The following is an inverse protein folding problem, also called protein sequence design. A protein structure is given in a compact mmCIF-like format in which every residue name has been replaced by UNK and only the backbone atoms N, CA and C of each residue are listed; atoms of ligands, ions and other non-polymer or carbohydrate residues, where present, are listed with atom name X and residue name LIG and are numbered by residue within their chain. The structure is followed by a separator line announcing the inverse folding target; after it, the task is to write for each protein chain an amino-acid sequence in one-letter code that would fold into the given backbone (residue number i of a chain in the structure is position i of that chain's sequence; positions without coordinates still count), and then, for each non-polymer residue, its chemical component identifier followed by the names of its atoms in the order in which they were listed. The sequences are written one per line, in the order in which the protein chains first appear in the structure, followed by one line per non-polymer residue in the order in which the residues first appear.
data_IF_610124240008
#
_entry.id   IF_610124240008
#
_cell.length_a   1.000
_cell.length_b   1.000
_cell.length_c   1.000
_cell.angle_alpha   90.00
_cell.angle_beta   90.00
_cell.angle_gamma   90.00
#
_symmetry.space_group_name_H-M   'P 1'
#
loop_
_entity.id
_entity.type
_entity.pdbx_description
1 polymer ?
#
# COMPACT_ATOMS: atom_id res chain seq x y z
N UNK A 1 -17.16 6.44 -9.93
CA UNK A 1 -18.37 7.78 -9.69
C UNK A 1 -17.35 8.55 -9.12
N UNK A 2 -16.42 8.55 -7.96
CA UNK A 2 -15.81 9.24 -7.56
C UNK A 2 -14.34 10.05 -8.18
N UNK A 3 -14.11 9.51 -9.48
CA UNK A 3 -13.26 10.39 -10.58
C UNK A 3 -14.05 11.69 -10.76
N UNK A 4 -15.39 12.00 -10.81
CA UNK A 4 -15.89 12.92 -11.45
C UNK A 4 -15.96 14.01 -10.46
N UNK A 5 -15.69 13.79 -8.92
CA UNK A 5 -15.84 15.00 -8.05
C UNK A 5 -14.46 14.75 -7.55
N UNK A 6 -13.34 14.54 -7.72
CA UNK A 6 -12.23 14.88 -7.63
C UNK A 6 -11.82 15.89 -7.68
N UNK A 7 -12.49 17.36 -8.21
CA UNK A 7 -11.85 18.65 -7.88
C UNK A 7 -13.04 18.86 -6.43
N UNK A 8 -14.11 18.42 -6.43
CA UNK A 8 -14.48 19.00 -4.88
C UNK A 8 -13.77 18.87 -3.89
N UNK A 9 -13.56 16.58 -3.99
CA UNK A 9 -12.20 16.17 -2.57
C UNK A 9 -10.76 16.99 -2.78
N UNK A 10 -10.33 17.54 -3.79
CA UNK A 10 -9.13 18.63 -3.56
C UNK A 10 -9.24 19.79 -2.46
N UNK A 11 -10.36 20.09 -1.60
CA UNK A 11 -10.27 20.84 -0.62
C UNK A 11 -9.85 19.56 0.49
N UNK A 12 -9.37 18.35 0.78
CA UNK A 12 -10.20 17.53 1.73
C UNK A 12 -8.83 16.38 1.31
N UNK A 13 -8.28 16.09 0.31
CA UNK A 13 -7.81 15.59 -0.21
C UNK A 13 -6.16 16.46 0.15
N UNK A 14 -5.43 16.91 0.73
CA UNK A 14 -4.35 17.33 1.27
C UNK A 14 -2.87 16.18 0.91
N UNK A 15 -1.74 16.79 0.71
CA UNK A 15 -0.45 15.96 0.86
C UNK A 15 -0.32 14.98 2.21
N UNK A 16 -1.02 15.76 3.09
CA UNK A 16 -0.93 15.47 5.13
C UNK A 16 -2.18 14.22 5.05
N UNK A 17 -2.82 14.58 4.60
CA UNK A 17 -4.03 13.51 4.31
C UNK A 17 -3.69 12.21 3.76
N UNK A 18 -3.41 12.16 2.63
CA UNK A 18 -2.74 11.45 1.86
C UNK A 18 -1.80 10.52 2.51
N UNK A 19 -0.42 11.37 2.76
CA UNK A 19 0.63 10.79 3.91
C UNK A 19 0.19 9.82 5.14
N UNK A 20 -0.89 10.54 6.07
CA UNK A 20 -1.47 9.99 6.85
C UNK A 20 -1.96 8.37 6.54
N UNK A 21 -2.93 8.57 5.53
CA UNK A 21 -3.47 7.20 4.76
C UNK A 21 -2.09 6.44 4.69
N UNK A 22 -1.67 6.69 3.96
CA UNK A 22 -0.02 5.80 3.27
C UNK A 22 0.65 4.71 4.75
N UNK A 23 0.87 6.21 5.77
CA UNK A 23 1.54 5.79 6.81
C UNK A 23 0.75 4.43 7.32
N UNK A 24 -0.22 4.86 8.00
CA UNK A 24 -1.25 3.89 8.15
C UNK A 24 -1.03 2.48 7.90
N UNK A 25 -1.93 2.46 6.43
CA UNK A 25 -1.77 1.31 5.72
C UNK A 25 -0.31 0.19 5.68
N UNK A 26 1.47 1.29 5.86
CA UNK A 26 2.13 0.71 6.20
C UNK A 26 2.11 -0.08 7.41
N UNK A 27 1.71 0.96 8.14
CA UNK A 27 2.19 0.57 10.11
C UNK A 27 1.48 -0.91 10.01
N UNK A 28 -0.08 -0.68 9.30
CA UNK A 28 -0.82 -2.03 9.79
C UNK A 28 -0.29 -3.18 9.26
N UNK A 29 -0.08 -3.02 7.87
CA UNK A 29 1.07 -4.25 7.11
C UNK A 29 1.62 -4.61 7.82
N UNK A 30 2.69 -3.82 8.64
CA UNK A 30 3.99 -4.08 9.10
C UNK A 30 3.30 -5.29 10.47
N UNK A 31 2.72 -5.51 10.97
CA UNK A 31 1.97 -6.11 11.91
C UNK A 31 1.53 -7.44 10.82
N UNK A 32 0.92 -7.80 9.93
CA UNK A 32 0.68 -9.19 9.04
C UNK A 32 2.16 -9.40 8.38
N UNK A 33 3.54 -8.71 8.03
CA UNK A 33 4.41 -9.17 7.66
C UNK A 33 5.23 -9.91 9.11
N UNK A 34 4.91 -9.00 10.33
CA UNK A 34 5.55 -10.20 11.45
C UNK A 34 5.05 -10.94 12.41
N UNK A 35 3.92 -11.09 11.79
CA UNK A 35 3.28 -12.39 12.07
C UNK A 35 3.70 -13.55 11.27
N UNK A 36 3.74 -13.23 10.05
CA UNK A 36 4.55 -14.37 8.74
C UNK A 36 5.67 -14.44 9.15
N UNK A 37 6.46 -13.39 9.79
CA UNK A 37 8.05 -13.90 9.93
C UNK A 37 7.75 -14.93 10.94
N UNK A 38 6.71 -14.86 12.43
CA UNK A 38 6.36 -15.84 13.32
C UNK A 38 6.23 -17.33 12.67
N UNK A 39 5.11 -17.37 11.83
CA UNK A 39 5.01 -18.57 11.31
C UNK A 39 3.46 -18.80 10.48
N UNK A 40 3.04 -17.10 10.70
CA UNK A 40 1.71 -17.23 9.80
C UNK A 40 0.91 -17.31 11.27
N UNK A 41 -0.54 -16.98 10.83
CA UNK A 41 -1.85 -16.87 11.55
C UNK A 41 -2.09 -18.36 11.98
N UNK A 42 -1.99 -19.42 13.29
CA UNK A 42 -2.43 -20.60 13.44
C UNK A 42 -0.94 -21.42 13.05
N UNK A 43 -0.09 -21.16 12.84
CA UNK A 43 0.84 -21.94 12.88
C UNK A 43 1.46 -22.44 14.67
N UNK A 44 1.72 -24.02 14.08
CA UNK A 44 1.82 -24.96 15.31
C UNK A 44 2.83 -24.49 15.93
N UNK A 45 4.27 -24.24 15.15
CA UNK A 45 5.28 -23.72 15.66
C UNK A 45 5.50 -21.91 15.09
N UNK A 46 4.64 -21.54 15.94
CA UNK A 46 4.94 -20.11 16.35
C UNK A 46 5.66 -19.07 16.89
N UNK A 47 6.63 -18.65 16.39
CA UNK A 47 8.07 -17.75 17.33
C UNK A 47 8.96 -18.65 17.02
N UNK A 48 8.80 -20.09 16.09
CA UNK A 48 10.11 -20.81 16.39
C UNK A 48 11.15 -20.26 15.84
N UNK A 49 12.27 -20.52 16.63
CA UNK A 49 13.77 -20.36 15.93
C UNK A 49 14.03 -20.57 14.45
N UNK A 50 13.58 -21.74 14.00
CA UNK A 50 13.37 -21.68 12.27
C UNK A 50 12.87 -20.45 12.05
N UNK A 51 11.54 -20.34 12.30
CA UNK A 51 10.88 -19.67 11.55
C UNK A 51 11.56 -18.11 11.50
N UNK A 52 12.30 -17.67 12.87
CA UNK A 52 12.52 -16.31 13.15
C UNK A 52 13.46 -16.27 12.39
N UNK A 53 14.49 -17.20 12.32
CA UNK A 53 15.81 -17.20 11.35
C UNK A 53 15.68 -17.23 9.97
N UNK A 54 14.72 -17.62 9.46
CA UNK A 54 14.59 -17.95 7.76
C UNK A 54 13.85 -16.54 7.66
N UNK A 55 13.13 -15.40 8.42
CA UNK A 55 12.51 -14.46 8.17
C UNK A 55 13.61 -13.41 8.30
N UNK A 56 14.41 -13.58 9.00
CA UNK A 56 15.65 -12.50 9.59
C UNK A 56 16.64 -12.96 8.74
N UNK A 57 17.05 -14.21 7.81
CA UNK A 57 17.46 -14.51 6.85
C UNK A 57 17.07 -13.53 5.55
N UNK A 58 16.22 -13.28 5.17
CA UNK A 58 15.73 -12.91 3.94
C UNK A 58 15.54 -11.16 3.93
N UNK A 59 15.00 -10.75 5.61
CA UNK A 59 15.17 -9.73 5.77
C UNK A 59 16.82 -9.02 5.74
N UNK A 60 17.58 -10.18 6.04
CA UNK A 60 19.02 -9.51 6.24
C UNK A 60 19.76 -9.56 4.90
N UNK A 61 19.28 -10.38 4.00
CA UNK A 61 19.89 -10.63 2.58
C UNK A 61 19.29 -9.76 1.63
N UNK A 62 18.05 -9.04 2.06
CA UNK A 62 17.13 -7.84 1.19
C UNK A 62 18.27 -6.62 1.77
N UNK A 63 18.53 -6.64 3.21
CA UNK A 63 19.04 -4.99 3.71
C UNK A 63 20.15 -4.97 3.32
N UNK A 64 21.44 -6.25 3.19
CA UNK A 64 22.82 -6.43 2.95
C UNK A 64 22.73 -5.94 0.96
N UNK A 65 21.79 -6.19 0.15
CA UNK A 65 21.99 -5.97 -1.17
C UNK A 65 21.36 -4.71 -1.53
N UNK A 66 20.56 -3.98 -0.45
CA UNK A 66 20.36 -2.57 -0.28
C UNK A 66 21.32 -1.60 -0.56
N UNK A 67 22.43 -1.97 0.47
CA UNK A 67 23.71 -1.29 1.02
C UNK A 67 24.54 -1.48 -0.36
N UNK A 68 24.44 -1.93 -1.46
CA UNK A 68 25.24 -2.20 -2.15
C UNK A 68 25.02 -0.73 -3.02
N UNK A 69 26.09 -0.13 -3.53
CA UNK A 69 26.10 0.58 -4.51
C UNK A 69 25.43 0.89 -6.27
N UNK A 70 24.92 -0.57 -6.33
CA UNK A 70 24.84 -0.57 -7.92
C UNK A 70 22.99 -0.99 -7.91
N UNK A 71 22.09 -0.14 -8.88
CA UNK A 71 21.21 0.17 -8.19
C UNK A 71 20.03 -0.80 -8.61
N UNK A 72 20.61 -1.65 -9.36
CA UNK A 72 20.15 -2.96 -10.27
C UNK A 72 19.78 -4.09 -8.89
N UNK A 73 20.98 -4.09 -8.15
CA UNK A 73 21.22 -5.08 -7.08
C UNK A 73 20.35 -4.85 -5.98
N UNK A 74 20.25 -3.19 -6.00
CA UNK A 74 19.17 -2.58 -4.99
C UNK A 74 17.95 -2.89 -5.14
N UNK A 75 17.34 -2.85 -6.55
CA UNK A 75 15.82 -3.28 -6.71
C UNK A 75 15.68 -4.54 -7.21
N UNK A 76 16.53 -5.59 -7.64
CA UNK A 76 16.26 -7.18 -6.89
C UNK A 76 16.36 -7.50 -5.69
N UNK A 77 16.89 -6.91 -4.93
CA UNK A 77 17.05 -6.96 -3.72
C UNK A 77 15.84 -8.39 -2.82
N UNK A 78 14.27 -7.65 -2.73
CA UNK A 78 13.19 -8.84 -2.41
C UNK A 78 13.12 -9.24 -3.35
N UNK A 79 13.64 -9.71 -4.71
CA UNK A 79 13.24 -10.87 -5.23
C UNK A 79 14.41 -11.65 -4.71
N UNK A 80 16.11 -11.53 -5.05
CA UNK A 80 16.92 -12.73 -4.27
C UNK A 80 17.13 -13.02 -2.82
N UNK A 81 15.94 -12.20 -1.89
CA UNK A 81 15.50 -12.34 -0.83
C UNK A 81 14.54 -13.10 -0.52
N UNK A 82 13.60 -13.28 -1.14
CA UNK A 82 12.53 -14.18 -1.58
C UNK A 82 13.56 -15.64 -2.23
N UNK A 83 14.10 -15.59 -3.19
CA UNK A 83 14.79 -16.52 -4.00
C UNK A 83 15.58 -17.64 -2.57
N UNK A 84 16.34 -16.70 -2.31
CA UNK A 84 17.25 -16.92 -0.96
C UNK A 84 16.59 -17.79 0.04
N UNK A 85 15.49 -16.84 0.14
CA UNK A 85 14.71 -17.51 1.45
C UNK A 85 13.90 -18.96 1.50
N UNK A 86 13.70 -19.47 -0.33
CA UNK A 86 13.00 -19.92 -0.53
C UNK A 86 13.80 -21.45 -0.56
N UNK A 87 15.31 -21.02 -1.45
CA UNK A 87 15.85 -21.91 -1.19
C UNK A 87 16.30 -22.81 0.09
N UNK A 88 16.74 -21.99 0.98
CA UNK A 88 17.10 -22.68 2.21
C UNK A 88 15.91 -23.37 2.81
N UNK A 89 14.39 -22.75 2.86
CA UNK A 89 13.95 -23.40 3.24
C UNK A 89 13.20 -25.03 2.75
N UNK A 90 13.61 -25.05 1.25
CA UNK A 90 13.85 -26.56 1.30
C UNK A 90 14.71 -27.01 1.36
N UNK A 91 15.94 -26.69 1.84
CA UNK A 91 17.17 -27.53 2.00
C UNK A 91 16.79 -28.07 3.72
N UNK A 92 16.10 -27.20 4.67
CA UNK A 92 15.27 -27.60 5.87
C UNK A 92 14.41 -28.26 5.61
N UNK A 93 13.58 -28.52 4.52
CA UNK A 93 12.24 -29.27 4.51
C UNK A 93 10.72 -28.50 4.71
N UNK A 94 11.18 -27.47 4.97
CA UNK A 94 9.76 -26.44 5.43
C UNK A 94 9.02 -26.18 3.97
N UNK A 95 9.58 -26.32 2.72
CA UNK A 95 9.14 -25.82 1.67
C UNK A 95 8.95 -27.51 0.67
N UNK A 96 7.98 -27.65 0.46
CA UNK A 96 7.87 -28.76 -0.78
C UNK A 96 8.43 -28.23 -2.44
N UNK A 97 8.77 -29.23 -3.26
CA UNK A 97 9.09 -29.04 -4.22
C UNK A 97 7.66 -29.09 -5.15
N UNK A 98 6.86 -28.10 -5.98
CA UNK A 98 6.28 -28.04 -6.51
C UNK A 98 6.35 -29.39 -7.88
N UNK A 99 5.23 -30.06 -7.97
CA UNK A 99 5.03 -31.18 -8.93
C UNK A 99 4.29 -30.37 -10.29
N UNK A 100 5.42 -30.40 -11.52
CA UNK A 100 5.13 -29.48 -12.20
C UNK A 100 3.94 -30.70 -13.58
N UNK A 101 4.08 -31.57 -13.61
CA UNK A 101 3.45 -32.93 -13.88
C UNK A 101 1.58 -32.73 -14.00
N UNK A 102 1.45 -32.24 -12.56
CA UNK A 102 -0.01 -32.60 -12.57
C UNK A 102 -0.55 -31.09 -12.45
N UNK A 103 0.35 -30.11 -12.99
CA UNK A 103 -0.16 -28.58 -12.93
C UNK A 103 -0.61 -28.46 -14.60
N UNK A 104 -1.99 -27.52 -14.66
CA UNK A 104 -2.70 -27.67 -16.18
C UNK A 104 -1.57 -27.08 -17.15
N UNK A 105 -1.53 -26.61 -18.11
CA UNK A 105 -0.87 -25.89 -18.79
C UNK A 105 -0.59 -24.75 -18.89
N UNK A 106 -2.02 -24.51 -19.05
CA UNK A 106 -2.84 -23.38 -18.82
C UNK A 106 -3.69 -22.89 -18.52
N UNK A 107 -4.23 -21.92 -17.92
CA UNK A 107 -5.88 -21.66 -17.14
C UNK A 107 -6.33 -20.40 -17.36
N UNK A 108 -7.12 -20.26 -18.28
CA UNK A 108 -7.97 -19.24 -18.68
C UNK A 108 -8.95 -18.69 -17.58
N UNK A 109 -8.65 -17.21 -17.01
CA UNK A 109 -9.94 -16.67 -16.24
C UNK A 109 -11.22 -17.15 -16.49
N UNK A 110 -11.89 -17.67 -15.60
CA UNK A 110 -13.53 -17.92 -16.11
C UNK A 110 -14.52 -16.14 -15.44
N UNK A 111 -15.16 -15.34 -15.94
CA UNK A 111 -15.85 -14.50 -15.45
C UNK A 111 -16.72 -15.10 -14.58
N UNK A 112 -16.55 -14.27 -13.32
CA UNK A 112 -17.97 -14.92 -12.43
C UNK A 112 -18.34 -16.25 -12.20
N UNK A 113 -16.74 -16.86 -11.78
CA UNK A 113 -17.01 -18.45 -11.80
C UNK A 113 -17.64 -18.94 -10.03
N UNK A 114 -17.52 -18.09 -9.31
CA UNK A 114 -18.26 -17.85 -7.84
C UNK A 114 -19.64 -17.41 -7.47
N UNK A 115 -20.24 -16.57 -8.95
CA UNK A 115 -21.37 -16.55 -9.19
C UNK A 115 -21.49 -14.99 -8.49
N UNK A 116 -22.71 -14.21 -7.91
CA UNK A 116 -23.07 -12.94 -7.26
C UNK A 116 -24.32 -13.30 -5.94
N UNK A 117 -23.19 -13.16 -4.96
CA UNK A 117 -23.56 -12.69 -3.68
C UNK A 117 -23.73 -11.41 -3.15
N UNK A 118 -24.75 -10.53 -3.15
CA UNK A 118 -24.99 -9.41 -2.03
C UNK A 118 -24.74 -9.10 -0.93
N UNK A 119 -23.69 -8.62 0.20
CA UNK A 119 -24.17 -8.71 1.26
C UNK A 119 -24.09 -7.12 1.82
N UNK A 120 -24.71 -6.31 2.36
CA UNK A 120 -24.93 -5.27 2.68
C UNK A 120 -23.70 -4.95 3.41
N UNK A 121 -23.80 -5.92 4.65
CA UNK A 121 -22.70 -5.78 5.86
C UNK A 121 -21.11 -5.70 5.12
N UNK A 122 -20.83 -6.40 4.33
CA UNK A 122 -20.17 -6.37 3.31
C UNK A 122 -19.64 -5.12 2.50
N UNK A 123 -20.40 -4.78 1.95
CA UNK A 123 -20.57 -3.80 0.80
C UNK A 123 -19.69 -2.14 1.65
N UNK A 124 -20.29 -1.86 2.74
CA UNK A 124 -20.03 -0.43 3.04
C UNK A 124 -18.58 -0.46 3.91
N UNK A 125 -18.31 -1.40 4.24
CA UNK A 125 -16.63 -1.92 4.82
C UNK A 125 -15.79 -1.24 3.25
N UNK A 126 -16.36 -2.18 2.46
CA UNK A 126 -15.27 -2.08 1.20
C UNK A 126 -15.38 -0.91 0.44
N UNK A 127 -16.77 -0.42 0.38
CA UNK A 127 -16.59 0.38 0.10
C UNK A 127 -15.94 2.05 0.39
N UNK A 128 -16.03 1.88 1.54
CA UNK A 128 -14.71 3.14 2.42
C UNK A 128 -13.84 2.49 1.97
N UNK A 129 -13.35 1.64 2.05
CA UNK A 129 -11.39 0.81 2.04
C UNK A 129 -11.77 1.88 0.45
N UNK A 130 -12.30 1.11 -0.51
CA UNK A 130 -11.90 1.80 -1.83
C UNK A 130 -11.91 3.36 -1.76
N UNK A 131 -13.31 3.57 -0.80
CA UNK A 131 -13.02 5.68 -0.90
C UNK A 131 -11.41 6.02 -0.68
N UNK A 132 -10.83 5.08 0.37
CA UNK A 132 -8.74 5.27 0.92
C UNK A 132 -8.25 5.01 -0.24
N UNK A 133 -8.31 4.04 -1.21
CA UNK A 133 -7.47 3.25 -1.91
C UNK A 133 -7.50 4.42 -3.45
N UNK A 134 -9.16 4.93 -3.49
CA UNK A 134 -9.15 6.07 -4.56
C UNK A 134 -7.68 7.65 -4.15
N UNK A 135 -7.99 7.85 -2.38
CA UNK A 135 -6.94 9.13 -2.34
C UNK A 135 -5.65 8.32 -2.31
N UNK A 136 -5.02 7.16 -1.96
CA UNK A 136 -3.66 6.63 -2.15
C UNK A 136 -3.52 6.52 -3.63
N UNK A 137 -4.37 6.28 -4.55
CA UNK A 137 -4.27 6.25 -5.99
C UNK A 137 -4.18 7.42 -6.42
N UNK A 138 -4.62 8.83 -5.62
CA UNK A 138 -4.41 10.14 -6.07
C UNK A 138 -3.02 10.59 -5.55
N UNK A 139 -2.77 9.86 -4.35
CA UNK A 139 -0.84 10.33 -3.96
C UNK A 139 -0.09 9.72 -4.73
N UNK A 140 -0.11 8.10 -5.05
CA UNK A 140 0.59 7.95 -6.35
C UNK A 140 0.51 8.32 -7.24
N UNK A 141 0.04 8.90 -8.04
CA UNK A 141 -0.14 9.30 -9.82
C UNK A 141 0.28 10.71 -9.18
N UNK A 142 0.01 11.46 -8.10
CA UNK A 142 0.79 12.99 -7.79
C UNK A 142 2.28 12.71 -7.41
N UNK A 143 2.40 11.93 -6.87
CA UNK A 143 4.25 11.12 -6.68
C UNK A 143 4.91 11.12 -7.88
N UNK A 144 4.21 10.07 -9.08
CA UNK A 144 4.41 9.40 -10.22
C UNK A 144 4.66 11.34 -10.96
N UNK A 145 3.88 12.18 -11.17
CA UNK A 145 3.63 13.61 -11.63
C UNK A 145 5.17 14.16 -11.61
N UNK A 146 5.58 14.20 -10.21
CA UNK A 146 6.94 14.93 -9.07
C UNK A 146 8.10 14.25 -9.44
N UNK A 147 8.27 12.81 -10.02
CA UNK A 147 9.19 12.35 -10.89
C UNK A 147 9.42 12.14 -11.72
N UNK A 148 8.59 12.25 -12.51
CA UNK A 148 8.24 12.48 -14.34
C UNK A 148 8.06 13.86 -14.41
N UNK A 149 8.51 14.60 -13.53
CA UNK A 149 8.70 16.10 -14.21
C UNK A 149 7.56 16.71 -14.65
N UNK A 150 6.30 16.24 -14.23
CA UNK A 150 4.95 16.78 -14.82
C UNK A 150 4.03 17.90 -14.13
N UNK A 151 3.47 18.25 -14.51
CA UNK A 151 2.71 18.96 -13.23
C UNK A 151 1.94 18.97 -12.71
N UNK A 152 2.32 19.37 -11.05
CA UNK A 152 1.25 18.88 -10.19
C UNK A 152 -0.02 20.03 -10.22
N UNK A 153 -0.20 20.53 -10.98
CA UNK A 153 -1.67 21.66 -10.72
C UNK A 153 -1.72 21.76 -11.66
N UNK A 154 -3.17 22.51 -11.82
CA UNK A 154 -3.92 22.87 -13.27
C UNK A 154 -4.90 21.63 -14.08
N UNK A 155 -5.03 22.01 -14.92
CA UNK A 155 -6.63 21.22 -15.57
C UNK A 155 -5.53 19.97 -15.91
N UNK A 156 -4.55 19.73 -16.79
CA UNK A 156 -4.12 18.99 -17.39
C UNK A 156 -2.91 17.63 -16.15
N UNK A 157 -2.96 18.49 -14.87
CA UNK A 157 -2.89 17.31 -13.64
C UNK A 157 -4.22 16.96 -12.99
N UNK A 158 -5.04 17.50 -13.17
CA UNK A 158 -6.35 16.94 -13.01
C UNK A 158 -7.51 16.09 -13.30
N UNK A 159 -7.07 15.84 -15.16
CA UNK A 159 -7.33 15.29 -16.23
C UNK A 159 -6.55 13.93 -15.58
N UNK A 160 -5.25 13.90 -15.15
CA UNK A 160 -4.60 12.53 -15.36
C UNK A 160 -4.93 11.91 -13.96
N UNK A 161 -5.22 12.76 -12.47
CA UNK A 161 -5.58 12.15 -11.57
C UNK A 161 -6.94 11.78 -11.70
N UNK A 162 -7.67 12.09 -12.25
CA UNK A 162 -9.45 11.94 -12.59
C UNK A 162 -9.41 10.48 -13.64
N UNK A 163 -8.32 10.31 -14.63
CA UNK A 163 -8.31 9.41 -15.93
C UNK A 163 -7.62 8.06 -14.66
N UNK A 164 -6.91 8.54 -14.01
CA UNK A 164 -6.07 7.10 -13.11
C UNK A 164 -6.99 6.79 -12.41
N UNK A 165 -7.90 7.87 -11.35
CA UNK A 165 -8.53 6.95 -10.02
C UNK A 165 -9.87 6.20 -11.44
N UNK A 166 -10.48 6.53 -12.09
CA UNK A 166 -11.08 6.03 -13.20
C UNK A 166 -10.70 4.54 -13.47
N UNK A 167 -9.29 4.69 -14.30
CA UNK A 167 -8.56 3.55 -15.02
C UNK A 167 -9.01 2.49 -13.56
N UNK A 168 -8.11 2.88 -12.25
CA UNK A 168 -8.37 1.75 -10.93
C UNK A 168 -9.42 1.41 -10.93
N UNK A 169 -10.82 2.12 -10.85
CA UNK A 169 -12.09 1.43 -10.55
C UNK A 169 -12.20 0.80 -11.48
N UNK A 170 -12.57 1.10 -12.72
CA UNK A 170 -12.81 -0.20 -14.15
C UNK A 170 -11.50 -1.03 -14.07
N UNK A 171 -10.29 -1.22 -13.34
CA UNK A 171 -9.39 -2.48 -13.46
C UNK A 171 -9.97 -2.95 -12.12
N UNK A 172 -10.37 -2.48 -11.66
CA UNK A 172 -10.50 -3.47 -10.14
C UNK A 172 -12.51 -3.87 -10.45
N UNK A 173 -13.02 -3.57 -11.08
CA UNK A 173 -14.26 -4.08 -11.73
C UNK A 173 -14.04 -5.52 -13.20
N UNK A 174 -13.06 -4.93 -13.91
CA UNK A 174 -12.65 -5.95 -14.75
C UNK A 174 -11.95 -7.12 -13.29
N UNK A 175 -11.56 -6.67 -12.37
CA UNK A 175 -10.62 -7.72 -11.34
C UNK A 175 -12.05 -8.48 -10.81
N UNK A 176 -12.38 -7.44 -10.22
CA UNK A 176 -14.09 -8.72 -9.61
C UNK A 176 -14.74 -9.53 -10.77
N UNK A 177 -14.71 -9.42 -11.60
CA UNK A 177 -15.28 -9.85 -12.91
C UNK A 177 -14.60 -11.35 -13.06
N UNK A 178 -13.25 -11.39 -12.70
CA UNK A 178 -12.27 -12.33 -12.82
C UNK A 178 -12.38 -13.41 -11.39
N UNK A 179 -12.53 -12.70 -10.70
CA UNK A 179 -12.90 -13.44 -9.49
C UNK A 179 -11.60 -13.20 -8.47
N UNK A 180 -10.61 -11.71 -8.94
CA UNK A 180 -9.58 -11.17 -7.90
C UNK A 180 -9.60 -10.36 -6.95
N UNK A 181 -9.22 -9.93 -6.36
CA UNK A 181 -9.69 -8.81 -5.31
C UNK A 181 -8.89 -7.59 -6.08
N UNK A 182 -9.67 -6.15 -5.37
CA UNK A 182 -9.67 -4.72 -5.63
C UNK A 182 -8.02 -4.91 -5.96
N UNK A 183 -7.92 -4.11 -6.77
CA UNK A 183 -6.67 -3.85 -7.35
C UNK A 183 -6.35 -1.80 -7.02
N UNK A 184 -5.22 -1.38 -6.80
CA UNK A 184 -4.91 -0.46 -6.86
C UNK A 184 -3.31 0.43 -7.65
N UNK A 185 -3.18 1.68 -7.39
CA UNK A 185 -1.94 1.83 -7.95
C UNK A 185 -0.47 1.37 -7.20
N UNK A 186 0.09 0.79 -7.78
CA UNK A 186 1.66 0.07 -6.47
C UNK A 186 2.61 1.38 -6.17
N UNK A 187 2.59 1.81 -5.49
CA UNK A 187 3.31 2.88 -4.81
C UNK A 187 4.79 2.85 -4.90
N UNK A 188 5.26 1.23 -4.85
CA UNK A 188 6.89 0.64 -5.12
C UNK A 188 7.50 1.22 -6.56
N UNK A 189 6.70 1.60 -7.52
CA UNK A 189 6.94 1.75 -8.63
C UNK A 189 7.48 2.82 -8.91
N UNK A 190 7.02 4.16 -7.83
CA UNK A 190 7.29 5.83 -8.27
C UNK A 190 9.03 5.50 -7.13
N UNK A 191 9.25 4.89 -6.57
CA UNK A 191 10.64 4.37 -5.91
C UNK A 191 11.67 4.08 -6.98
N UNK A 192 11.25 3.15 -8.09
CA UNK A 192 12.06 2.69 -9.39
C UNK A 192 12.33 4.04 -10.23
N UNK A 193 11.12 4.38 -10.41
CA UNK A 193 11.12 5.61 -11.14
C UNK A 193 12.00 6.75 -10.66
N UNK A 194 11.89 6.93 -9.46
CA UNK A 194 12.82 7.79 -8.50
C UNK A 194 13.79 7.99 -8.77
N UNK A 195 14.45 6.07 -8.69
CA UNK A 195 15.66 5.91 -8.77
C UNK A 195 16.36 6.08 -9.90
N UNK A 196 15.16 5.34 -11.01
CA UNK A 196 16.15 5.26 -12.59
C UNK A 196 16.01 6.30 -13.27
N UNK A 197 15.30 7.00 -13.01
CA UNK A 197 14.85 8.39 -13.79
C UNK A 197 13.86 8.10 -15.05
N UNK A 198 13.48 7.00 -15.30
CA UNK A 198 13.17 6.57 -16.63
C UNK A 198 10.95 6.17 -15.87
N UNK A 199 10.57 7.40 -16.77
CA UNK A 199 9.04 6.90 -16.47
C UNK A 199 7.94 6.82 -18.11
N UNK A 200 8.90 6.12 -18.88
CA UNK A 200 8.24 5.66 -20.05
C UNK A 200 7.20 4.59 -19.98
N UNK A 201 6.16 4.79 -20.46
CA UNK A 201 4.85 4.17 -20.48
C UNK A 201 4.72 2.70 -21.32
N UNK A 202 5.75 2.88 -22.50
CA UNK A 202 6.41 1.91 -23.34
C UNK A 202 6.66 0.69 -22.26
N UNK A 203 7.64 0.38 -21.31
CA UNK A 203 7.88 0.10 -20.03
C UNK A 203 6.77 -0.76 -19.50
N UNK A 204 5.60 0.19 -19.09
CA UNK A 204 4.53 -0.41 -18.34
C UNK A 204 3.34 -1.19 -19.09
N UNK A 205 3.44 -0.84 -19.96
CA UNK A 205 2.79 -2.12 -21.68
C UNK A 205 3.61 -3.53 -21.90
N UNK A 206 5.23 -3.68 -21.84
CA UNK A 206 5.66 -4.36 -21.56
C UNK A 206 5.55 -5.53 -20.55
N UNK A 207 5.69 -4.97 -19.22
CA UNK A 207 5.59 -5.56 -18.15
C UNK A 207 4.02 -5.83 -18.11
N UNK A 208 2.98 -5.01 -18.61
CA UNK A 208 1.81 -6.13 -18.21
C UNK A 208 1.76 -6.75 -19.15
N UNK A 209 2.24 -6.78 -20.43
CA UNK A 209 2.40 -8.02 -21.47
C UNK A 209 3.11 -9.07 -20.70
N UNK A 210 4.33 -9.43 -20.00
CA UNK A 210 4.68 -10.07 -19.76
C UNK A 210 3.82 -10.59 -18.72
N UNK A 211 3.24 -9.89 -17.43
CA UNK A 211 2.44 -10.27 -16.41
C UNK A 211 1.15 -11.31 -16.79
N UNK A 212 0.42 -10.79 -17.76
CA UNK A 212 -0.54 -11.15 -18.33
C UNK A 212 -0.31 -12.82 -19.23
N UNK A 213 0.68 -12.34 -19.48
CA UNK A 213 1.23 -14.14 -20.11
C UNK A 213 1.69 -14.69 -19.32
N UNK A 214 2.42 -14.66 -17.50
CA UNK A 214 3.04 -15.41 -16.79
C UNK A 214 1.43 -15.37 -15.92
N UNK A 215 0.79 -14.67 -15.95
CA UNK A 215 -0.54 -15.24 -15.07
C UNK A 215 -1.57 -16.31 -15.75
N UNK A 216 -1.06 -16.79 -17.02
CA UNK A 216 -1.91 -17.68 -17.62
C UNK A 216 -1.55 -19.08 -17.14
N UNK A 217 0.14 -19.25 -16.83
CA UNK A 217 0.37 -20.67 -16.28
C UNK A 217 0.65 -20.68 -14.90
N UNK A 218 -0.45 -22.12 -14.98
CA UNK A 218 -0.78 -22.02 -13.12
C UNK A 218 1.02 -22.84 -12.40
N UNK A 219 1.61 -23.05 -12.83
CA UNK A 219 2.72 -22.91 -12.68
C UNK A 219 3.47 -22.02 -11.66
N UNK A 220 3.26 -20.87 -11.98
CA UNK A 220 4.04 -19.75 -11.31
C UNK A 220 2.92 -19.84 -10.06
N UNK A 221 1.64 -19.66 -9.93
CA UNK A 221 1.07 -19.70 -8.52
C UNK A 221 1.15 -21.17 -8.04
N UNK A 222 1.75 -22.16 -8.54
CA UNK A 222 1.84 -23.33 -7.64
C UNK A 222 3.05 -23.31 -7.18
N UNK A 223 4.42 -22.53 -7.49
CA UNK A 223 5.76 -22.23 -6.71
C UNK A 223 5.04 -20.89 -5.84
N UNK A 224 4.46 -19.82 -5.86
CA UNK A 224 4.47 -18.89 -4.69
C UNK A 224 3.73 -19.90 -4.34
N UNK A 225 2.87 -20.45 -4.16
CA UNK A 225 1.95 -21.43 -2.95
C UNK A 225 3.24 -22.41 -1.82
N UNK A 226 4.75 -22.73 -2.62
CA UNK A 226 5.34 -23.42 -2.11
C UNK A 226 6.34 -22.53 -0.94
N UNK A 227 6.04 -21.33 -1.30
CA UNK A 227 7.26 -20.07 -0.50
C UNK A 227 6.72 -20.02 1.09
N UNK A 228 7.01 -20.04 2.26
CA UNK A 228 6.55 -20.88 3.67
C UNK A 228 6.83 -18.58 3.98
N UNK A 229 5.25 -18.94 5.16
CA UNK A 229 5.05 -17.54 5.48
C UNK A 229 5.69 -16.74 5.96
N UNK A 230 7.12 -17.29 7.06
CA UNK A 230 8.60 -16.66 7.56
C UNK A 230 9.22 -15.84 6.24
N UNK A 231 9.60 -16.84 5.09
CA UNK A 231 10.02 -16.13 3.83
C UNK A 231 9.35 -14.78 3.55
N UNK A 232 8.05 -14.93 3.01
CA UNK A 232 6.94 -14.20 2.56
C UNK A 232 7.40 -12.63 3.58
N UNK A 233 7.00 -13.27 5.21
CA UNK A 233 7.43 -12.19 5.84
C UNK A 233 8.34 -11.10 5.91
N UNK A 234 9.36 -12.05 5.81
CA UNK A 234 11.02 -11.61 5.66
C UNK A 234 10.34 -10.23 4.64
N UNK A 235 9.92 -10.48 3.23
CA UNK A 235 10.13 -9.66 2.14
C UNK A 235 9.08 -8.56 2.57
N UNK A 236 7.73 -8.58 2.62
CA UNK A 236 6.68 -8.07 3.31
C UNK A 236 6.92 -6.73 4.30
N UNK A 237 7.77 -7.62 5.26
CA UNK A 237 7.88 -6.17 6.25
C UNK A 237 8.79 -5.54 5.86
N UNK A 238 9.69 -5.62 4.72
CA UNK A 238 10.56 -4.47 3.79
C UNK A 238 9.57 -3.43 3.09
N UNK A 239 8.70 -4.28 1.97
CA UNK A 239 7.93 -4.06 1.67
C UNK A 239 6.80 -2.62 2.13
N UNK A 240 6.38 -3.24 3.06
CA UNK A 240 5.13 -2.26 4.40
C UNK A 240 6.16 -1.65 5.00
N UNK A 241 7.19 -1.68 5.50
CA UNK A 241 7.82 -0.55 6.15
C UNK A 241 8.42 0.45 5.19
N UNK A 242 8.58 0.39 3.76
CA UNK A 242 9.15 1.46 3.00
C UNK A 242 7.99 1.94 2.83
N UNK A 243 6.77 1.39 2.96
CA UNK A 243 5.30 2.15 2.57
C UNK A 243 5.01 3.11 3.27
N UNK A 244 5.62 2.98 5.15
CA UNK A 244 4.96 3.61 5.77
C UNK A 244 5.74 4.91 5.64
N UNK A 245 7.27 4.25 5.66
CA UNK A 245 8.33 5.46 5.10
C UNK A 245 7.53 6.36 4.40
N UNK A 246 7.74 5.91 2.98
CA UNK A 246 7.17 6.86 1.71
C UNK A 246 5.94 8.08 2.60
N UNK A 247 5.03 7.55 2.96
CA UNK A 247 3.91 8.45 3.67
C UNK A 247 4.48 9.56 4.45
N UNK A 248 5.43 8.59 5.28
CA UNK A 248 6.60 10.25 6.49
C UNK A 248 6.73 10.73 5.61
N UNK A 249 7.78 10.62 4.54
CA UNK A 249 8.48 11.55 3.55
C UNK A 249 7.45 12.24 3.00
N UNK A 250 5.95 11.82 2.22
CA UNK A 250 4.96 12.68 1.66
C UNK A 250 4.80 13.90 2.50
N UNK A 251 4.08 13.71 4.28
CA UNK A 251 4.12 14.56 5.41
C UNK A 251 4.93 15.78 5.90
N UNK A 252 6.24 14.81 5.49
CA UNK A 252 7.32 15.54 5.93
C UNK A 252 7.52 16.27 4.86
N UNK A 253 7.12 16.71 3.61
CA UNK A 253 7.71 17.56 2.15
C UNK A 253 6.42 19.04 2.28
N UNK A 254 5.95 18.77 3.13
CA UNK A 254 4.86 19.82 3.76
C UNK A 254 5.61 20.81 4.93
N UNK A 255 5.12 22.14 4.96
CA UNK A 255 5.62 23.11 6.02
C UNK A 255 3.93 22.60 7.29
N UNK A 256 4.80 22.21 8.39
CA UNK A 256 3.65 21.60 8.87
C UNK A 256 3.42 22.85 10.22
N UNK A 257 2.21 23.36 9.85
CA UNK A 257 1.64 24.24 10.81
C UNK A 257 0.80 23.49 11.88
N UNK A 258 0.33 24.53 12.71
CA UNK A 258 -0.46 23.83 13.85
C UNK A 258 -1.61 22.91 13.66
N UNK A 259 -2.46 23.12 12.59
CA UNK A 259 -3.11 22.52 11.93
C UNK A 259 -3.24 21.45 11.21
N UNK A 260 -2.35 21.74 10.54
CA UNK A 260 -1.65 19.95 10.18
C UNK A 260 -0.95 18.93 11.28
N UNK A 261 -0.44 19.78 12.06
CA UNK A 261 0.38 18.82 13.42
C UNK A 261 -0.74 18.10 14.10
N UNK A 262 -1.95 19.11 14.27
CA UNK A 262 -3.07 18.29 15.09
C UNK A 262 -3.83 17.36 13.85
N UNK A 263 -3.94 17.53 12.72
CA UNK A 263 -4.60 16.73 11.92
C UNK A 263 -3.74 15.47 12.00
N UNK A 264 -2.30 15.26 12.19
CA UNK A 264 -1.50 14.17 11.70
C UNK A 264 -1.89 13.52 13.26
N UNK A 265 -1.47 14.71 14.43
CA UNK A 265 -2.03 13.57 15.96
C UNK A 265 -3.40 12.94 15.97
N UNK A 266 -4.42 13.54 15.51
CA UNK A 266 -5.84 12.70 16.23
C UNK A 266 -5.60 11.62 15.28
N UNK A 267 -5.50 11.89 13.47
CA UNK A 267 -5.58 10.75 13.13
C UNK A 267 -4.79 9.89 12.90
N UNK A 268 -3.52 9.30 13.43
CA UNK A 268 -2.59 8.24 13.84
C UNK A 268 -3.12 8.34 14.93
N UNK A 269 -3.32 9.17 16.34
CA UNK A 269 -4.08 8.56 17.82
C UNK A 269 -5.33 7.86 17.47
N UNK A 270 -6.29 8.07 16.86
CA UNK A 270 -7.35 6.91 16.42
C UNK A 270 -7.19 6.18 15.85
N UNK A 271 -6.36 5.91 14.78
CA UNK A 271 -6.14 4.41 13.69
C UNK A 271 -5.28 3.66 14.48
N UNK A 272 -4.24 4.10 15.19
CA UNK A 272 -3.43 3.53 15.93
C UNK A 272 -3.90 2.77 17.29
N UNK A 273 -4.85 3.47 17.63
CA UNK A 273 -5.16 3.36 18.69
C UNK A 273 -6.78 1.95 18.65
N UNK A 274 -7.11 2.18 17.74
CA UNK A 274 -8.71 0.87 17.07
C UNK A 274 -7.14 -0.14 17.27
N UNK A 275 -6.27 0.02 16.50
CA UNK A 275 -5.12 -0.95 16.32
C UNK A 275 -4.38 -1.60 17.73
N UNK A 276 -4.57 -1.20 18.33
CA UNK A 276 -3.84 -1.34 19.67
C UNK A 276 -4.83 -1.90 20.88
N UNK A 277 -6.30 -1.32 20.98
CA UNK A 277 -7.52 -2.05 21.74
C UNK A 277 -8.44 -2.08 20.63
N UNK A 278 -8.72 -3.21 20.25
CA UNK A 278 -9.47 -3.57 19.19
C UNK A 278 -10.69 -3.68 20.01
N UNK A 279 -10.47 -4.13 21.24
CA UNK A 279 -11.85 -4.08 22.11
C UNK A 279 -12.62 -2.73 22.63
N UNK A 280 -11.88 -1.74 22.04
CA UNK A 280 -12.39 -0.78 22.20
C UNK A 280 -14.26 -0.52 21.39
N UNK A 281 -14.59 -0.82 20.24
CA UNK A 281 -15.66 -0.89 19.44
C UNK A 281 -16.52 -2.11 20.25
N UNK A 282 -16.60 -3.10 20.49
CA UNK A 282 -17.12 -3.86 21.57
C UNK A 282 -18.47 -3.83 22.01
N UNK A 283 -18.65 -2.50 22.23
CA UNK A 283 -20.46 -2.32 22.50
C UNK A 283 -20.92 -1.64 21.11
N UNK A 284 -19.97 -1.20 20.54
CA UNK A 284 -20.76 -0.87 19.10
C UNK A 284 -21.66 -1.24 18.50
N UNK A 285 -22.64 -0.74 17.17
CA UNK A 285 -23.15 -1.55 16.77
C UNK A 285 -21.87 -2.52 15.08
N UNK A 286 -22.50 -3.05 14.84
CA UNK A 286 -21.36 -4.49 13.91
C UNK A 286 -21.07 -3.52 13.00
N UNK A 287 -21.62 -2.60 12.34
CA UNK A 287 -21.38 -1.51 11.12
C UNK A 287 -20.14 -0.93 11.20
N UNK A 288 -20.85 0.15 12.92
CA UNK A 288 -19.22 0.74 13.55
C UNK A 288 -18.24 0.00 13.37
N UNK A 289 -18.49 -1.42 14.04
CA UNK A 289 -16.84 -2.22 14.41
C UNK A 289 -16.31 -2.29 12.87
N UNK A 290 -17.12 -2.99 12.10
CA UNK A 290 -16.50 -3.15 10.98
C UNK A 290 -15.84 -1.87 9.69
N UNK A 291 -16.19 -0.81 9.98
CA UNK A 291 -16.10 0.44 9.40
C UNK A 291 -14.89 1.19 10.52
N UNK A 292 -15.09 1.23 11.54
CA UNK A 292 -13.58 1.90 12.20
C UNK A 292 -13.18 1.28 13.41
N UNK A 293 -13.34 -0.13 12.94
CA UNK A 293 -12.21 -1.00 13.62
C UNK A 293 -11.30 -1.27 12.59
N UNK A 294 -11.13 -0.86 11.49
CA UNK A 294 -9.84 -0.84 10.31
C UNK A 294 -9.09 0.50 10.39
N UNK A 295 -8.05 0.27 11.13
CA UNK A 295 -6.49 1.55 11.59
C UNK A 295 -6.96 2.50 9.89
N UNK A 296 -6.50 2.02 9.19
CA UNK A 296 -6.51 2.78 8.01
C UNK A 296 -7.76 3.53 7.89
N UNK A 297 -9.45 2.81 7.88
CA UNK A 297 -10.53 4.14 7.50
C UNK A 297 -10.66 4.64 8.75
N UNK A 298 -10.09 4.55 10.24
CA UNK A 298 -10.48 5.10 10.94
C UNK A 298 -9.64 6.52 11.17
N UNK A 299 -8.35 6.34 10.48
CA UNK A 299 -7.01 7.40 10.14
C UNK A 299 -7.52 8.16 9.11
N UNK A 300 -8.09 7.56 7.80
CA UNK A 300 -8.57 8.55 6.79
C UNK A 300 -9.84 9.23 6.91
N UNK A 301 -10.50 8.51 7.82
CA UNK A 301 -11.98 9.15 8.31
C UNK A 301 -11.64 10.79 9.12
N UNK A 302 -10.71 10.31 10.26
CA UNK A 302 -10.32 11.33 11.33
C UNK A 302 -9.38 12.61 10.62
N UNK A 303 -8.58 12.09 9.37
CA UNK A 303 -8.06 13.03 8.69
C UNK A 303 -8.79 14.12 7.66
N UNK A 304 -9.55 13.21 6.89
CA UNK A 304 -10.48 13.65 6.36
C UNK A 304 -11.49 14.99 7.08
N UNK A 305 -12.16 14.30 8.16
CA UNK A 305 -13.14 15.32 9.33
C UNK A 305 -12.28 16.63 10.05
N UNK A 306 -10.71 16.44 10.27
CA UNK A 306 -9.80 17.22 10.95
C UNK A 306 -9.60 18.63 10.06
N UNK A 307 -9.40 17.45 7.99
CA UNK A 307 -8.99 18.95 7.26
C UNK A 307 -10.01 20.02 6.74
N UNK A 308 -11.55 18.67 6.95
CA UNK A 308 -12.56 19.33 6.46
C UNK A 308 -13.04 20.62 7.34
N UNK A 309 -13.02 19.97 8.77
CA UNK A 309 -13.23 21.29 9.51
C UNK A 309 -12.56 22.59 9.95
N UNK A 310 -11.15 22.08 10.03
CA UNK A 310 -10.13 23.06 9.92
C UNK A 310 -10.14 24.06 8.79
N UNK A 311 -10.60 23.74 7.35
CA UNK A 311 -10.47 24.31 6.71
C UNK A 311 -12.37 25.58 6.48
N UNK A 312 -13.10 25.38 7.17
CA UNK A 312 -14.09 26.33 7.57
C UNK A 312 -13.95 27.51 8.56
N UNK A 313 -12.81 27.26 9.32
CA UNK A 313 -12.34 28.27 10.40
C UNK A 313 -11.06 28.90 9.51
N UNK A 314 -10.97 29.74 8.62
CA UNK A 314 -10.05 30.49 7.75
C UNK A 314 -9.20 31.17 9.47
N UNK A 315 -7.65 30.92 9.20
CA UNK A 315 -6.66 31.64 9.94
C UNK A 315 -7.40 33.20 10.01
N UNK A 316 -7.46 33.95 11.35
CA UNK A 316 -7.07 34.68 11.42
C UNK A 316 -6.03 35.47 10.71
N UNK A 317 -5.66 36.05 9.86
CA UNK A 317 -4.62 36.72 9.76
C UNK A 317 -3.67 37.59 10.77
N UNK A 318 -2.64 37.58 11.00
CA UNK A 318 -1.40 38.00 11.81
C UNK A 318 0.07 36.93 12.52
N UNK A 319 1.23 38.03 12.16
CA UNK A 319 1.72 38.59 11.50
C UNK A 319 3.25 38.49 11.18
N UNK A 320 4.54 39.37 10.70
CA UNK A 320 4.52 40.07 9.56
C UNK A 320 5.85 38.89 9.70
N UNK A 321 6.68 38.53 8.32
CA UNK A 321 8.08 37.92 8.10
C UNK A 321 8.93 38.36 9.22
N UNK A 322 9.71 37.57 9.28
CA UNK A 322 10.93 38.06 10.16
C UNK A 322 12.10 38.69 9.18
N UNK A 323 12.10 39.71 9.59
CA UNK A 323 13.05 40.81 8.14
C UNK A 323 14.50 40.40 9.23
N UNK A 324 15.45 40.48 8.29
CA UNK A 324 16.60 40.18 8.27
C UNK A 324 17.75 40.46 9.57
N UNK A 325 18.21 39.44 9.85
CA UNK A 325 19.11 39.91 10.81
C UNK A 325 20.58 38.80 11.34
N UNK A 326 21.38 38.99 10.03
CA UNK A 326 22.33 38.52 10.13
C UNK A 326 23.58 38.54 8.61
N UNK A 327 23.54 40.01 8.69
CA UNK A 327 24.47 40.89 7.89
C UNK A 327 25.32 41.15 9.48
N UNK A 328 26.87 40.64 9.62
CA UNK A 328 27.92 41.48 10.62
C UNK A 328 28.68 40.45 11.06
#
# INVERSE_FOLDING_TARGET
MLSRFIDKLKIVITPVVTGIVITTIGIYLIKVGVTDIAGGVGAEDFGSATNLLLGSLVLGTIVALNMSRNIMVRLSSILVGLLVGWLVALMIGKASMVDFASQPLLSIPVPFKYGFAFDWHAFVPIAFIYLITAIESTGDLTANCMFSKQPISGRGYLQRIKGGVLADGINSLIAATFNTFPNTTFSQNNGVIHLTGIASRYIGYFIAGILFVLGMFPVLGAVLMTIPKPVLGGATLVMFGTVAAAGIKIIANEELDRRKIMTIAISFGLGLGVMLVPDLLKQAPKLVQTVLGSPVTMSGIAALTMAGLLSLFPESEKSPKRVEASEA
#
